data_IF_853927695816
#
_entry.id   IF_853927695816
#
_cell.length_a   1.000
_cell.length_b   1.000
_cell.length_c   1.000
_cell.angle_alpha   90.00
_cell.angle_beta   90.00
_cell.angle_gamma   90.00
#
_symmetry.space_group_name_H-M   'P 1'
#
loop_
_entity.id
_entity.type
_entity.pdbx_description
1 polymer ?
#
# COMPACT_ATOMS: atom_id res chain seq x y z
N UNK A 1 -6.03 -24.33 23.32
CA UNK A 1 -6.33 -23.22 22.37
C UNK A 1 -5.39 -23.22 20.92
N UNK A 2 -5.01 -22.92 19.80
CA UNK A 2 -4.13 -22.55 19.21
C UNK A 2 -4.35 -21.46 18.42
N UNK A 3 -3.19 -20.45 18.52
CA UNK A 3 -3.39 -18.98 18.30
C UNK A 3 -2.54 -19.51 16.35
N UNK A 4 -3.48 -18.67 15.60
CA UNK A 4 -3.04 -18.89 14.25
C UNK A 4 -2.61 -17.51 13.86
N UNK A 5 -1.47 -17.16 13.58
CA UNK A 5 -1.29 -16.06 12.77
C UNK A 5 -2.02 -15.83 11.14
N UNK A 6 -2.65 -14.69 10.68
CA UNK A 6 -2.65 -14.59 9.22
C UNK A 6 -2.05 -13.79 8.88
N UNK A 7 -1.34 -13.51 7.69
CA UNK A 7 -0.18 -12.74 7.02
C UNK A 7 -0.99 -12.14 5.70
N UNK A 8 -1.23 -10.69 5.69
CA UNK A 8 -2.07 -10.17 4.62
C UNK A 8 -1.38 -8.48 4.30
N UNK A 9 -0.81 -8.81 2.99
CA UNK A 9 -0.46 -7.91 2.25
C UNK A 9 -1.17 -6.60 2.02
N UNK A 10 -1.46 -5.22 2.20
CA UNK A 10 -2.01 -4.44 1.54
C UNK A 10 -1.35 -3.39 0.73
N UNK A 11 -2.01 -3.21 -0.33
CA UNK A 11 -1.20 -2.18 -1.00
C UNK A 11 -1.54 -0.95 -2.13
N UNK A 12 -1.17 0.05 -2.80
CA UNK A 12 -1.64 0.98 -2.90
C UNK A 12 -0.97 1.44 -4.51
N UNK A 13 -1.44 2.05 -5.49
CA UNK A 13 -0.77 2.77 -6.63
C UNK A 13 -0.92 3.63 -6.87
N UNK A 14 -0.31 4.96 -7.01
CA UNK A 14 -0.61 6.31 -7.01
C UNK A 14 0.23 7.36 -8.21
N UNK A 15 -0.39 7.95 -9.20
CA UNK A 15 0.12 9.14 -9.82
C UNK A 15 1.38 9.75 -9.07
N UNK A 16 2.00 9.55 -9.53
CA UNK A 16 3.06 11.30 -8.31
C UNK A 16 2.74 12.77 -9.25
N UNK A 17 2.28 12.94 -8.22
CA UNK A 17 2.01 14.40 -8.87
C UNK A 17 2.43 15.70 -7.73
N UNK A 18 2.19 16.84 -8.51
CA UNK A 18 3.03 17.77 -7.82
C UNK A 18 2.09 17.81 -6.55
N UNK A 19 1.03 17.81 -6.40
CA UNK A 19 0.12 18.22 -4.96
C UNK A 19 0.24 16.89 -3.79
N UNK A 20 1.29 16.11 -4.31
CA UNK A 20 1.30 14.96 -3.02
C UNK A 20 0.93 13.60 -3.70
N UNK A 21 1.11 12.71 -2.89
CA UNK A 21 1.14 11.18 -2.98
C UNK A 21 0.34 10.63 -2.54
N UNK A 22 -0.88 10.02 -3.45
CA UNK A 22 -1.99 10.06 -3.16
C UNK A 22 -1.93 8.07 -3.18
N UNK A 23 -0.46 7.66 -3.09
CA UNK A 23 -0.63 6.37 -2.87
C UNK A 23 -0.26 5.91 -1.74
N UNK A 24 0.21 7.29 -0.53
CA UNK A 24 0.65 7.42 0.61
C UNK A 24 -0.75 7.23 1.41
N UNK A 25 -1.58 8.28 0.67
CA UNK A 25 -2.91 8.11 1.55
C UNK A 25 -3.79 7.26 1.27
N UNK A 26 -3.78 6.10 0.28
CA UNK A 26 -4.65 5.11 -0.17
C UNK A 26 -4.51 4.20 0.62
N UNK A 27 -2.51 4.36 1.25
CA UNK A 27 -2.28 2.81 1.53
C UNK A 27 -2.36 3.31 3.26
N UNK A 28 -2.84 4.71 4.14
CA UNK A 28 -2.67 4.88 5.11
C UNK A 28 -4.38 4.42 5.33
N UNK A 29 -5.46 4.66 4.71
CA UNK A 29 -6.96 4.65 4.48
C UNK A 29 -6.97 2.50 4.75
N UNK A 30 -6.17 2.25 3.67
CA UNK A 30 -6.45 0.82 3.90
C UNK A 30 -6.17 0.14 5.12
N UNK A 31 -4.68 0.81 5.66
CA UNK A 31 -4.25 0.16 6.84
C UNK A 31 -5.11 0.47 8.19
N UNK A 32 -5.40 1.99 8.24
CA UNK A 32 -6.50 2.28 8.92
C UNK A 32 -7.92 0.75 9.01
N UNK A 33 -8.27 0.52 7.94
CA UNK A 33 -9.28 0.51 7.79
C UNK A 33 -9.14 -1.43 8.34
N UNK A 34 -8.28 -1.71 7.95
CA UNK A 34 -7.51 -3.22 8.68
C UNK A 34 -7.89 -3.11 10.18
N UNK A 35 -6.65 -2.35 10.39
CA UNK A 35 -6.72 -2.09 12.11
C UNK A 35 -8.16 -1.97 12.64
N UNK A 36 -8.96 -1.70 12.47
CA UNK A 36 -10.34 -1.44 12.84
C UNK A 36 -10.63 -2.95 12.84
N UNK A 37 -10.32 -3.32 11.80
CA UNK A 37 -10.53 -5.16 11.93
C UNK A 37 -9.90 -6.03 12.89
N UNK A 38 -8.93 -5.37 13.70
CA UNK A 38 -8.08 -6.61 14.20
C UNK A 38 -6.69 -6.74 13.62
N UNK A 39 -6.41 -6.25 12.45
CA UNK A 39 -5.12 -6.03 11.77
C UNK A 39 -4.06 -5.18 12.52
N UNK A 40 -2.78 -6.04 12.26
CA UNK A 40 -1.92 -4.88 12.96
C UNK A 40 -0.61 -5.29 12.11
N UNK A 41 -0.16 -3.62 11.75
CA UNK A 41 1.10 -2.94 10.59
C UNK A 41 1.97 -4.03 11.42
N UNK A 42 3.03 -4.66 10.72
CA UNK A 42 4.40 -4.98 11.39
C UNK A 42 5.44 -4.98 10.03
N UNK A 43 6.15 -4.14 10.80
CA UNK A 43 7.60 -3.53 9.88
C UNK A 43 7.10 -2.38 9.33
N UNK A 44 8.26 -1.75 8.85
CA UNK A 44 7.84 -0.50 8.02
C UNK A 44 7.40 -0.63 6.46
N UNK A 45 6.78 -0.14 5.49
CA UNK A 45 5.89 0.08 3.99
C UNK A 45 7.38 0.07 3.30
N UNK A 46 6.53 -0.73 2.23
CA UNK A 46 7.11 -0.67 1.16
C UNK A 46 7.53 -0.22 -0.02
N UNK A 47 8.27 0.53 -0.53
CA UNK A 47 7.62 2.02 -1.55
C UNK A 47 8.44 1.43 -2.56
N UNK A 48 8.63 1.19 -3.67
CA UNK A 48 9.18 1.38 -5.23
C UNK A 48 8.33 2.50 -6.30
N UNK A 49 9.22 3.25 -7.08
CA UNK A 49 9.07 4.19 -8.48
C UNK A 49 8.92 3.20 -9.68
N UNK A 50 7.78 3.39 -10.76
CA UNK A 50 7.66 2.84 -11.76
C UNK A 50 7.35 4.03 -12.77
N UNK A 51 7.97 3.84 -13.67
CA UNK A 51 7.48 5.10 -14.76
C UNK A 51 6.92 4.54 -15.58
N UNK A 52 5.22 4.97 -15.78
CA UNK A 52 4.34 4.83 -16.57
C UNK A 52 4.56 4.67 -17.88
N UNK A 53 3.46 4.41 -18.86
CA UNK A 53 3.89 4.37 -20.44
C UNK A 53 3.38 5.77 -20.89
N UNK A 54 4.61 5.90 -21.71
CA UNK A 54 4.32 7.22 -22.61
C UNK A 54 3.01 7.59 -23.08
N UNK A 55 2.17 8.73 -22.90
CA UNK A 55 1.26 9.25 -23.56
C UNK A 55 1.45 9.19 -25.00
N UNK A 56 0.44 8.71 -26.11
CA UNK A 56 1.50 9.28 -27.47
C UNK A 56 1.18 10.95 -27.23
N UNK A 57 2.49 11.78 -28.09
CA UNK A 57 2.79 13.23 -28.01
C UNK A 57 3.07 14.11 -26.86
N UNK A 58 3.07 13.31 -25.92
CA UNK A 58 3.72 13.30 -24.33
C UNK A 58 5.52 13.37 -24.74
N UNK A 59 6.07 13.99 -23.99
CA UNK A 59 7.72 13.81 -23.91
C UNK A 59 8.04 13.81 -22.48
N UNK A 60 7.00 13.59 -21.20
CA UNK A 60 6.92 13.27 -20.53
C UNK A 60 6.63 12.06 -19.81
N UNK A 61 7.17 11.19 -18.66
CA UNK A 61 7.32 9.97 -18.63
C UNK A 61 5.85 9.86 -17.18
N UNK A 62 5.19 9.67 -16.84
CA UNK A 62 4.32 9.41 -15.60
C UNK A 62 5.19 8.26 -14.57
N UNK A 63 5.21 8.98 -13.57
CA UNK A 63 5.66 8.38 -12.55
C UNK A 63 4.43 7.26 -11.55
N UNK A 64 4.65 6.53 -11.22
CA UNK A 64 3.62 5.23 -10.23
C UNK A 64 4.83 5.53 -8.66
N UNK A 65 3.98 5.27 -7.72
CA UNK A 65 4.28 4.61 -6.60
C UNK A 65 3.67 3.69 -6.36
N UNK A 66 4.05 2.47 -5.73
CA UNK A 66 3.74 1.31 -5.54
C UNK A 66 4.10 1.47 -3.77
N UNK A 67 3.11 1.25 -3.17
CA UNK A 67 3.56 1.50 -1.58
C UNK A 67 2.45 0.00 -1.06
N UNK A 68 3.32 -0.86 0.13
CA UNK A 68 2.67 -2.09 0.64
C UNK A 68 3.09 -1.73 2.05
N UNK A 69 2.17 -2.52 2.46
CA UNK A 69 2.42 -2.75 4.26
C UNK A 69 1.72 -4.21 4.90
N UNK A 70 2.59 -5.33 5.28
CA UNK A 70 2.32 -6.21 5.99
C UNK A 70 1.31 -5.86 7.24
N UNK A 71 0.63 -6.50 7.07
CA UNK A 71 -0.50 -7.02 8.38
C UNK A 71 -0.57 -8.25 8.85
N UNK A 72 -0.68 -8.46 10.08
CA UNK A 72 -0.82 -9.54 10.53
C UNK A 72 -2.11 -9.53 11.40
N UNK A 73 -2.74 -10.99 12.03
CA UNK A 73 -4.03 -10.54 12.54
C UNK A 73 -4.11 -12.16 13.31
N UNK A 74 -3.80 -12.20 14.61
CA UNK A 74 -3.77 -13.53 15.21
C UNK A 74 -5.22 -13.93 15.66
N UNK A 75 -5.76 -15.07 15.29
CA UNK A 75 -7.10 -15.89 15.43
C UNK A 75 -7.09 -17.14 16.43
N UNK A 76 -8.19 -16.81 17.02
CA UNK A 76 -7.58 -18.52 18.36
C UNK A 76 -8.89 -19.37 17.64
N UNK A 77 -8.36 -20.71 17.14
CA UNK A 77 -9.03 -21.75 16.98
C UNK A 77 -9.47 -22.50 18.19
#
# INVERSE_FOLDING_TARGET
MINKLTYKIVKAVGEETVKGNVAFEQLEQLVNEHIREGWQPVGGIAVSSVAGPKTSGSTKNNWYLRVAQALVRESVE
#
